data_IF_668681042178
#
_entry.id   IF_668681042178
#
_cell.length_a   1.000
_cell.length_b   1.000
_cell.length_c   1.000
_cell.angle_alpha   90.00
_cell.angle_beta   90.00
_cell.angle_gamma   90.00
#
_symmetry.space_group_name_H-M   'P 1'
#
loop_
_entity.id
_entity.type
_entity.pdbx_description
1 polymer ?
#
# COMPACT_ATOMS: atom_id res chain seq x y z
N UNK A 1 65.43 -22.32 29.76
CA UNK A 1 64.32 -22.22 28.82
C UNK A 1 62.96 -21.84 29.50
N UNK A 2 62.30 -20.88 29.41
CA UNK A 2 60.85 -20.55 29.41
C UNK A 2 59.84 -20.62 28.32
N UNK A 3 59.00 -22.10 28.83
CA UNK A 3 57.91 -21.70 27.44
C UNK A 3 56.48 -21.33 28.40
N UNK A 4 56.60 -19.77 27.36
CA UNK A 4 55.28 -18.65 27.52
C UNK A 4 54.44 -19.34 26.67
N UNK A 5 53.28 -20.23 27.75
CA UNK A 5 52.16 -20.38 27.22
C UNK A 5 51.14 -19.15 27.21
N UNK A 6 50.83 -19.13 25.55
CA UNK A 6 50.15 -18.04 25.11
C UNK A 6 48.37 -18.35 25.16
N UNK A 7 48.20 -18.22 26.82
CA UNK A 7 46.68 -18.76 26.91
C UNK A 7 46.12 -17.85 25.18
N UNK A 8 45.54 -17.88 24.80
CA UNK A 8 44.12 -17.78 23.61
C UNK A 8 43.34 -17.86 23.75
N UNK A 9 42.62 -15.97 24.52
CA UNK A 9 41.14 -15.92 25.31
C UNK A 9 40.39 -16.54 24.14
N UNK A 10 39.53 -17.49 24.58
CA UNK A 10 38.21 -18.19 23.60
C UNK A 10 37.49 -17.31 23.48
N UNK A 11 37.60 -16.31 22.38
CA UNK A 11 36.05 -14.93 22.30
C UNK A 11 34.84 -15.63 22.72
N UNK A 12 34.07 -15.32 23.72
CA UNK A 12 32.81 -16.01 23.95
C UNK A 12 32.64 -17.16 25.08
N UNK A 13 33.47 -17.12 25.94
CA UNK A 13 33.43 -17.95 26.83
C UNK A 13 33.44 -17.06 28.32
N UNK A 14 32.28 -17.52 29.05
CA UNK A 14 32.64 -16.19 30.03
C UNK A 14 33.50 -17.01 31.17
N UNK A 15 33.64 -16.58 32.48
CA UNK A 15 34.38 -17.09 33.71
C UNK A 15 33.93 -18.31 33.98
N UNK A 16 32.63 -18.15 34.17
CA UNK A 16 31.39 -19.61 34.40
C UNK A 16 31.84 -20.56 33.97
N UNK A 17 32.74 -20.68 32.46
CA UNK A 17 32.42 -21.85 31.82
C UNK A 17 31.35 -21.68 30.27
N UNK A 18 30.38 -20.71 30.60
CA UNK A 18 29.57 -20.83 29.63
C UNK A 18 29.69 -20.08 28.51
N UNK A 19 28.83 -20.39 27.32
CA UNK A 19 29.58 -19.61 26.26
C UNK A 19 27.61 -18.29 25.77
N UNK A 20 28.74 -16.87 25.37
CA UNK A 20 27.46 -16.26 25.46
C UNK A 20 27.53 -15.31 23.90
N UNK A 21 26.68 -15.52 22.98
CA UNK A 21 26.39 -14.78 21.83
C UNK A 21 25.72 -13.82 21.78
N UNK A 22 25.92 -12.78 21.25
CA UNK A 22 25.11 -11.69 20.77
C UNK A 22 24.53 -11.82 19.23
N UNK A 23 23.48 -11.65 19.26
CA UNK A 23 22.21 -11.20 18.18
C UNK A 23 21.92 -9.60 18.04
N UNK A 24 21.77 -9.58 17.36
CA UNK A 24 21.52 -8.01 16.18
C UNK A 24 20.06 -8.20 16.67
N UNK A 25 19.68 -6.91 17.08
CA UNK A 25 18.25 -6.79 17.78
C UNK A 25 17.69 -5.65 16.68
N UNK A 26 18.13 -4.96 17.10
CA UNK A 26 17.13 -3.21 16.23
C UNK A 26 17.98 -2.26 16.03
N UNK A 27 18.19 -1.26 15.35
CA UNK A 27 18.71 0.06 15.91
C UNK A 27 17.31 1.14 16.21
N UNK A 28 17.84 2.02 17.34
CA UNK A 28 16.52 3.12 17.83
C UNK A 28 16.92 4.45 16.78
N UNK A 29 16.01 5.12 16.93
CA UNK A 29 16.37 6.79 16.02
C UNK A 29 17.43 7.10 16.26
N UNK A 30 18.51 7.25 16.97
CA UNK A 30 19.77 7.60 17.13
C UNK A 30 20.70 7.25 16.35
N UNK A 31 20.69 6.37 15.47
CA UNK A 31 21.54 4.99 14.76
C UNK A 31 22.04 4.10 15.73
N UNK A 32 21.85 3.95 17.39
CA UNK A 32 22.73 2.97 17.81
C UNK A 32 22.36 1.31 17.69
N UNK A 33 22.89 0.59 17.22
CA UNK A 33 22.57 -0.95 17.81
C UNK A 33 22.49 -1.70 19.04
N UNK A 34 21.68 -2.23 18.75
CA UNK A 34 21.46 -2.68 20.10
C UNK A 34 20.81 -4.64 19.49
N UNK A 35 21.71 -5.20 20.67
CA UNK A 35 22.04 -6.59 20.56
C UNK A 35 21.46 -6.90 22.31
N UNK A 36 20.78 -8.56 21.57
CA UNK A 36 20.80 -9.62 22.76
C UNK A 36 21.37 -10.52 23.18
N UNK A 37 21.42 -10.83 23.96
CA UNK A 37 22.70 -12.07 24.60
C UNK A 37 21.78 -13.53 24.72
N UNK A 38 22.80 -14.26 24.38
CA UNK A 38 22.10 -15.54 24.82
C UNK A 38 23.58 -16.36 25.65
N UNK A 39 23.03 -16.74 26.49
CA UNK A 39 24.23 -17.64 27.64
C UNK A 39 23.59 -18.80 27.39
N UNK A 40 24.33 -19.99 27.29
CA UNK A 40 24.18 -21.63 27.93
C UNK A 40 25.61 -22.64 27.78
N UNK A 41 25.13 -23.89 28.37
CA UNK A 41 26.70 -24.58 29.08
C UNK A 41 27.68 -24.37 27.66
N UNK A 42 26.89 -24.35 26.52
CA UNK A 42 27.63 -24.72 25.33
C UNK A 42 27.55 -23.69 24.22
N UNK A 43 28.47 -23.70 22.98
CA UNK A 43 28.13 -22.78 22.47
C UNK A 43 27.09 -23.07 21.68
N UNK A 44 26.91 -24.60 20.99
CA UNK A 44 25.51 -25.38 19.97
C UNK A 44 24.78 -25.08 20.96
N UNK A 45 24.14 -24.77 22.19
CA UNK A 45 22.83 -24.05 22.94
C UNK A 45 22.42 -23.20 22.70
N UNK A 46 23.82 -22.04 22.97
CA UNK A 46 23.79 -20.64 22.52
C UNK A 46 23.47 -19.97 21.46
N UNK A 47 24.05 -20.99 20.46
CA UNK A 47 23.25 -20.58 19.10
C UNK A 47 21.64 -21.58 18.83
N UNK A 48 21.32 -22.01 19.51
CA UNK A 48 19.76 -23.18 19.56
C UNK A 48 19.07 -21.84 19.59
N UNK A 49 19.45 -21.24 21.02
CA UNK A 49 18.24 -19.90 21.70
C UNK A 49 18.37 -18.90 20.98
N UNK A 50 19.72 -19.00 20.32
CA UNK A 50 19.78 -17.37 19.40
C UNK A 50 19.03 -17.55 17.66
N UNK A 51 19.04 -18.93 17.24
CA UNK A 51 18.40 -19.19 16.51
C UNK A 51 16.82 -18.76 16.50
N UNK A 52 16.22 -19.73 17.41
CA UNK A 52 14.65 -19.93 17.88
C UNK A 52 14.57 -18.61 18.41
N UNK A 53 15.15 -17.57 19.30
CA UNK A 53 14.64 -16.62 19.23
C UNK A 53 14.70 -15.37 17.94
N UNK A 54 15.23 -16.01 17.01
CA UNK A 54 15.39 -14.79 15.90
C UNK A 54 14.52 -15.69 14.71
N UNK A 55 14.14 -16.86 14.89
CA UNK A 55 12.89 -17.30 14.12
C UNK A 55 11.55 -16.95 14.50
N UNK A 56 11.26 -16.64 16.28
CA UNK A 56 10.88 -16.11 16.77
C UNK A 56 10.12 -14.94 16.97
N UNK A 57 11.16 -13.79 16.66
CA UNK A 57 11.23 -12.34 16.23
C UNK A 57 11.15 -12.15 14.97
N UNK A 58 10.99 -13.15 13.77
CA UNK A 58 10.54 -12.98 12.79
C UNK A 58 8.72 -13.08 12.32
N UNK A 59 8.63 -14.53 13.41
CA UNK A 59 7.01 -14.54 13.66
C UNK A 59 6.07 -13.45 14.45
N UNK A 60 6.68 -12.62 15.17
CA UNK A 60 6.46 -11.72 15.91
C UNK A 60 6.32 -9.89 15.60
N UNK A 61 7.12 -10.00 14.57
CA UNK A 61 7.64 -8.70 13.79
C UNK A 61 6.09 -8.02 13.16
N UNK A 62 5.17 -7.23 14.23
CA UNK A 62 4.72 -6.76 13.67
C UNK A 62 2.99 -6.88 13.64
N UNK A 63 2.75 -7.87 13.19
CA UNK A 63 1.08 -8.39 13.38
C UNK A 63 0.89 -9.37 14.74
N UNK A 64 -0.17 -8.98 15.10
CA UNK A 64 -0.69 -10.03 16.07
C UNK A 64 -1.20 -11.46 15.70
N UNK A 65 -1.06 -12.63 16.45
CA UNK A 65 -0.84 -13.88 15.07
C UNK A 65 -2.18 -14.23 14.93
N UNK A 66 -3.47 -13.57 14.94
CA UNK A 66 -4.10 -12.97 14.68
C UNK A 66 -4.91 -12.42 13.19
N UNK A 67 -4.45 -11.67 13.57
CA UNK A 67 -4.43 -10.58 12.40
C UNK A 67 -5.07 -11.21 11.02
N UNK A 68 -6.83 -11.33 10.30
CA UNK A 68 -6.93 -11.68 9.16
C UNK A 68 -6.38 -10.23 8.09
N UNK A 69 -6.58 -11.25 7.03
CA UNK A 69 -6.43 -9.45 6.05
C UNK A 69 -7.45 -8.40 5.93
N UNK A 70 -8.65 -8.78 6.18
CA UNK A 70 -9.46 -7.66 6.32
C UNK A 70 -9.26 -6.75 7.19
N UNK A 71 -8.74 -7.54 8.85
CA UNK A 71 -8.62 -6.42 9.55
C UNK A 71 -7.40 -5.91 9.41
N UNK A 72 -5.98 -6.22 8.79
CA UNK A 72 -5.37 -5.48 8.14
C UNK A 72 -5.47 -4.41 6.94
N UNK A 73 -6.45 -4.52 6.28
CA UNK A 73 -7.31 -4.03 5.53
C UNK A 73 -7.78 -2.23 5.86
N UNK A 74 -8.53 -2.80 6.98
CA UNK A 74 -9.38 -1.75 7.70
C UNK A 74 -8.29 -0.92 8.48
N UNK A 75 -7.39 -1.71 8.82
CA UNK A 75 -6.27 -0.75 9.73
C UNK A 75 -5.51 0.01 8.65
N UNK A 76 -5.28 -0.73 8.03
CA UNK A 76 -4.22 0.28 6.52
C UNK A 76 -4.69 1.69 6.36
N UNK A 77 -6.34 1.53 5.98
CA UNK A 77 -6.78 2.70 5.54
C UNK A 77 -7.23 3.75 6.80
N UNK A 78 -6.97 3.34 7.99
CA UNK A 78 -6.59 3.98 8.83
C UNK A 78 -6.24 4.46 9.41
N UNK A 79 -4.87 3.97 9.39
CA UNK A 79 -3.30 4.70 9.70
C UNK A 79 -3.58 5.67 8.30
N UNK A 80 -3.29 5.32 7.01
CA UNK A 80 -2.65 6.24 5.66
C UNK A 80 -4.23 7.30 5.72
N UNK A 81 -5.30 7.48 6.78
CA UNK A 81 -6.45 8.45 6.08
C UNK A 81 -6.28 9.92 6.01
N UNK A 82 -5.23 10.18 6.72
CA UNK A 82 -4.39 11.71 6.36
C UNK A 82 -3.95 11.77 5.53
N UNK A 83 -2.96 10.61 4.70
CA UNK A 83 -2.44 10.53 3.78
C UNK A 83 -2.71 10.35 2.25
N UNK A 84 -3.95 9.83 2.28
CA UNK A 84 -5.06 9.29 1.60
C UNK A 84 -5.79 10.32 0.64
N UNK A 85 -6.07 10.59 -0.48
CA UNK A 85 -7.05 11.11 -0.95
C UNK A 85 -8.37 10.51 -0.54
N UNK A 86 -9.84 11.16 -0.47
CA UNK A 86 -11.02 10.50 -0.54
C UNK A 86 -11.14 9.60 -1.07
N UNK A 87 -11.07 9.61 -2.41
CA UNK A 87 -11.60 9.02 -3.49
C UNK A 87 -10.46 7.75 -3.71
N UNK A 88 -9.15 7.55 -3.08
CA UNK A 88 -8.57 6.59 -2.90
C UNK A 88 -9.12 5.71 -1.87
N UNK A 89 -9.76 6.19 -0.56
CA UNK A 89 -10.41 5.65 0.89
C UNK A 89 -11.54 5.08 0.49
N UNK A 90 -12.35 5.80 -0.92
CA UNK A 90 -13.47 4.92 -1.12
C UNK A 90 -13.15 3.54 -1.86
N UNK A 91 -12.34 3.42 -2.63
CA UNK A 91 -11.66 2.83 -3.22
C UNK A 91 -11.22 1.65 -2.67
N UNK A 92 -10.40 1.48 -1.71
CA UNK A 92 -10.23 0.97 -0.88
C UNK A 92 -11.51 -0.20 0.01
N UNK A 93 -12.22 1.02 0.40
CA UNK A 93 -13.46 0.76 1.58
C UNK A 93 -14.06 -0.83 -0.08
N UNK A 94 -14.72 -0.15 -0.87
CA UNK A 94 -15.20 -0.92 -2.10
C UNK A 94 -14.67 -2.11 -2.09
N UNK A 95 -13.36 -2.26 -2.34
CA UNK A 95 -12.13 -3.08 -2.04
C UNK A 95 -12.75 -4.22 -1.26
N UNK A 96 -13.05 -3.73 0.04
CA UNK A 96 -13.00 -4.54 0.98
C UNK A 96 -13.90 -5.14 1.32
N UNK A 97 -15.34 -4.48 0.76
CA UNK A 97 -16.35 -5.09 0.69
C UNK A 97 -17.03 -5.54 0.01
N UNK A 98 -16.66 -5.85 -1.36
CA UNK A 98 -16.96 -6.56 -2.45
C UNK A 98 -15.47 -7.40 -2.74
N UNK A 99 -14.53 -7.55 -2.51
CA UNK A 99 -13.39 -8.22 -2.47
C UNK A 99 -12.83 -9.03 -1.55
N UNK A 100 -13.03 -8.30 -0.26
CA UNK A 100 -12.31 -8.97 1.09
C UNK A 100 -13.10 -9.79 1.96
N UNK A 101 -14.64 -9.40 1.63
CA UNK A 101 -15.70 -10.07 2.41
C UNK A 101 -16.33 -11.37 2.34
N UNK A 102 -14.93 -12.33 1.31
CA UNK A 102 -14.81 -13.65 0.68
C UNK A 102 -13.45 -14.35 1.83
N UNK A 103 -13.01 -15.78 1.32
CA UNK A 103 -12.85 -16.43 1.95
C UNK A 103 -11.34 -15.75 2.50
N UNK A 104 -10.25 -14.63 1.35
CA UNK A 104 -9.36 -14.34 1.56
C UNK A 104 -9.17 -13.09 2.23
N UNK A 105 -10.24 -12.59 2.70
CA UNK A 105 -10.63 -11.82 3.88
C UNK A 105 -10.09 -12.09 5.13
N UNK A 106 -10.40 -13.57 5.34
CA UNK A 106 -10.73 -14.50 6.96
C UNK A 106 -9.51 -14.63 7.26
N UNK A 107 -8.59 -14.87 5.87
CA UNK A 107 -7.45 -15.97 6.36
C UNK A 107 -6.48 -14.70 6.90
N UNK A 108 -5.67 -15.72 8.09
CA UNK A 108 -4.20 -14.64 8.68
C UNK A 108 -3.40 -14.42 7.73
N UNK A 109 -2.96 -13.18 7.99
CA UNK A 109 -1.66 -12.40 6.81
C UNK A 109 -0.74 -13.48 7.21
N UNK A 110 -0.11 -14.04 8.01
CA UNK A 110 0.79 -15.52 8.44
C UNK A 110 0.43 -16.60 7.16
N UNK A 111 -0.71 -16.65 7.09
CA UNK A 111 -1.34 -17.52 6.24
C UNK A 111 -1.37 -17.58 4.93
N UNK A 112 -1.02 -16.68 4.41
CA UNK A 112 -1.31 -15.92 3.28
C UNK A 112 0.16 -16.55 2.50
N UNK A 113 -0.16 -17.06 1.27
CA UNK A 113 1.03 -17.43 0.20
C UNK A 113 0.77 -17.20 -1.09
N UNK A 114 1.54 -16.94 -1.80
CA UNK A 114 1.45 -16.59 -3.21
C UNK A 114 0.01 -17.84 -4.16
N UNK A 115 0.04 -18.91 -3.96
CA UNK A 115 -0.96 -19.87 -4.15
C UNK A 115 -2.28 -19.55 -3.95
N UNK A 116 -2.69 -19.51 -2.45
CA UNK A 116 -3.90 -18.24 -2.17
C UNK A 116 -4.33 -17.32 -3.09
N UNK A 117 -3.25 -16.12 -2.99
CA UNK A 117 -3.55 -15.31 -3.58
C UNK A 117 -3.76 -14.98 -5.01
N UNK A 118 -3.05 -16.12 -5.93
CA UNK A 118 -3.27 -16.55 -7.09
C UNK A 118 -4.64 -16.91 -7.07
N UNK A 119 -4.86 -18.09 -6.54
CA UNK A 119 -6.19 -18.22 -6.62
C UNK A 119 -7.31 -16.75 -5.99
N UNK A 120 -7.19 -16.30 -5.33
CA UNK A 120 -8.18 -15.23 -5.04
C UNK A 120 -8.05 -14.24 -6.64
N UNK A 121 -7.04 -14.03 -7.57
CA UNK A 121 -7.01 -13.41 -8.72
C UNK A 121 -7.67 -13.52 -9.61
N UNK A 122 -7.80 -14.89 -9.53
CA UNK A 122 -8.20 -15.83 -10.50
C UNK A 122 -9.68 -16.04 -10.72
N UNK A 123 -10.04 -15.81 -9.17
CA UNK A 123 -11.00 -15.86 -8.88
C UNK A 123 -12.10 -14.28 -9.16
N UNK A 124 -11.37 -13.50 -9.17
CA UNK A 124 -11.29 -11.90 -9.32
C UNK A 124 -11.96 -12.08 -11.23
N UNK A 125 -11.01 -12.43 -11.48
CA UNK A 125 -10.45 -12.34 -13.24
C UNK A 125 -11.76 -12.48 -13.65
N UNK A 126 -12.40 -13.89 -13.54
CA UNK A 126 -13.46 -14.19 -14.01
C UNK A 126 -14.56 -13.35 -13.90
N UNK A 127 -14.73 -12.56 -13.30
CA UNK A 127 -16.03 -11.24 -13.24
C UNK A 127 -15.35 -10.20 -13.43
N UNK A 128 -14.09 -9.43 -13.23
CA UNK A 128 -13.87 -8.30 -13.21
C UNK A 128 -13.03 -8.23 -14.39
N UNK A 129 -12.65 -6.32 -14.82
CA UNK A 129 -11.71 -6.34 -15.59
C UNK A 129 -10.50 -5.98 -14.95
N UNK A 130 -9.36 -6.80 -16.25
CA UNK A 130 -7.67 -6.97 -16.19
C UNK A 130 -7.78 -5.14 -15.00
N UNK A 131 -7.79 -4.30 -15.35
CA UNK A 131 -7.56 -3.21 -14.62
C UNK A 131 -8.28 -3.21 -13.05
N UNK A 132 -9.45 -3.64 -12.42
CA UNK A 132 -10.02 -3.85 -11.69
C UNK A 132 -9.06 -4.71 -10.80
N UNK A 133 -9.12 -5.88 -11.01
CA UNK A 133 -7.86 -7.04 -10.37
C UNK A 133 -6.68 -6.28 -10.13
N UNK A 134 -5.92 -5.65 -10.71
CA UNK A 134 -4.86 -4.77 -10.52
C UNK A 134 -5.15 -4.07 -9.46
N UNK A 135 -5.71 -3.36 -9.26
CA UNK A 135 -6.02 -1.97 -8.42
C UNK A 135 -6.46 -3.02 -6.97
N UNK A 136 -7.13 -4.10 -7.04
CA UNK A 136 -7.77 -4.90 -5.81
C UNK A 136 -6.30 -5.41 -5.30
N UNK A 137 -5.50 -5.96 -5.92
CA UNK A 137 -4.23 -6.23 -5.61
C UNK A 137 -3.31 -5.68 -4.97
N UNK A 138 -3.02 -5.04 -5.78
CA UNK A 138 -2.37 -3.25 -5.76
C UNK A 138 -2.71 -2.86 -4.03
N UNK A 139 -3.74 -2.79 -4.10
CA UNK A 139 -4.23 -2.50 -2.76
C UNK A 139 -3.79 -3.62 -1.34
N UNK A 140 -4.14 -4.55 -1.82
CA UNK A 140 -3.70 -5.86 -1.08
C UNK A 140 -2.22 -6.19 -0.94
N UNK A 141 -1.72 -6.06 -1.83
CA UNK A 141 -0.63 -5.73 -1.65
C UNK A 141 0.67 -5.07 -0.94
N UNK A 142 -0.04 -3.31 -0.66
CA UNK A 142 0.07 -2.43 -0.18
C UNK A 142 -0.01 -2.81 1.72
N UNK A 143 -1.09 -3.41 1.54
CA UNK A 143 -1.87 -4.03 3.11
C UNK A 143 -0.29 -5.11 3.48
N UNK A 144 -0.27 -5.91 2.53
CA UNK A 144 0.68 -7.07 2.75
C UNK A 144 2.15 -6.21 3.22
N UNK A 145 2.71 -5.62 2.64
CA UNK A 145 4.20 -4.60 2.66
C UNK A 145 3.92 -4.13 3.54
N UNK A 146 2.67 -3.32 4.52
CA UNK A 146 2.77 -2.99 6.01
C UNK A 146 3.04 -3.78 6.82
N UNK A 147 2.21 -5.10 6.59
CA UNK A 147 2.08 -5.48 8.20
C UNK A 147 2.58 -7.63 7.68
N UNK A 148 3.15 -7.24 6.66
CA UNK A 148 3.47 -8.54 6.73
C UNK A 148 4.67 -8.61 5.14
N UNK A 149 5.86 -7.68 5.98
CA UNK A 149 6.67 -7.18 4.64
C UNK A 149 7.22 -8.17 4.42
N UNK A 150 7.95 -9.58 5.36
CA UNK A 150 8.93 -10.78 4.94
C UNK A 150 7.96 -11.71 3.99
N UNK A 151 6.74 -11.14 3.68
CA UNK A 151 6.09 -12.47 2.99
C UNK A 151 6.21 -11.90 1.42
N UNK A 152 6.97 -12.91 0.90
CA UNK A 152 7.24 -12.33 -0.94
C UNK A 152 6.04 -13.22 -1.85
N UNK A 153 4.74 -12.61 -1.92
CA UNK A 153 4.15 -13.06 -3.47
C UNK A 153 4.12 -12.62 -4.66
N UNK A 154 3.99 -14.05 -4.81
CA UNK A 154 4.59 -14.22 -6.30
C UNK A 154 3.52 -14.68 -7.50
N UNK A 155 2.94 -13.25 -8.21
CA UNK A 155 1.66 -13.80 -8.44
C UNK A 155 1.40 -13.12 -10.17
N UNK A 156 0.55 -13.69 -10.90
CA UNK A 156 0.86 -13.06 -12.37
C UNK A 156 -1.17 -12.49 -12.74
N UNK A 157 -0.44 -11.63 -12.64
CA UNK A 157 -1.97 -10.77 -13.10
C UNK A 157 -2.91 -10.93 -14.43
N UNK A 158 -3.92 -10.66 -14.81
CA UNK A 158 -4.52 -10.73 -16.15
C UNK A 158 -3.80 -9.95 -16.97
N UNK A 159 -3.59 -10.01 -18.10
CA UNK A 159 -3.33 -9.16 -19.15
C UNK A 159 -4.49 -7.85 -19.44
N UNK A 160 -3.86 -6.92 -19.53
CA UNK A 160 -4.72 -5.43 -20.18
C UNK A 160 -4.70 -5.34 -21.38
N UNK A 161 -5.99 -5.55 -22.48
CA UNK A 161 -5.95 -5.11 -23.13
C UNK A 161 -5.99 -3.94 -23.29
N UNK A 162 -5.10 -2.73 -24.02
CA UNK A 162 -5.46 -1.53 -24.19
C UNK A 162 -6.80 -1.54 -25.30
N UNK A 163 -7.68 -0.89 -24.72
CA UNK A 163 -8.77 -0.51 -25.49
C UNK A 163 -8.72 0.65 -26.70
N UNK A 164 -8.73 0.54 -27.81
CA UNK A 164 -9.31 1.60 -28.86
C UNK A 164 -9.54 2.89 -27.87
N UNK A 165 -9.36 3.85 -27.52
CA UNK A 165 -9.35 5.25 -26.96
C UNK A 165 -10.38 5.72 -28.37
N UNK A 166 -12.00 5.76 -28.25
CA UNK A 166 -12.41 6.93 -28.81
C UNK A 166 -12.37 8.51 -28.65
N UNK A 167 -11.19 9.59 -29.32
CA UNK A 167 -10.92 10.75 -29.61
C UNK A 167 -12.08 11.55 -29.95
N UNK A 168 -12.96 12.17 -29.52
CA UNK A 168 -13.91 13.25 -30.17
C UNK A 168 -13.40 13.76 -31.27
N UNK A 169 -14.18 14.13 -32.56
CA UNK A 169 -13.47 14.83 -33.32
C UNK A 169 -14.30 16.89 -33.34
N UNK A 170 -13.94 17.24 -34.24
CA UNK A 170 -14.38 18.82 -33.99
C UNK A 170 -16.03 18.78 -34.25
N UNK A 171 -16.07 17.87 -35.11
CA UNK A 171 -18.04 17.75 -35.56
C UNK A 171 -18.59 16.74 -34.12
N UNK A 172 -18.45 16.26 -33.48
CA UNK A 172 -18.75 15.71 -32.08
C UNK A 172 -18.87 16.46 -31.32
N UNK A 173 -17.74 17.45 -30.63
CA UNK A 173 -17.64 18.56 -30.36
C UNK A 173 -18.87 19.73 -30.41
N UNK A 174 -18.72 20.03 -31.81
CA UNK A 174 -19.75 20.91 -32.08
C UNK A 174 -21.46 20.25 -32.01
N UNK A 175 -21.27 19.34 -31.84
CA UNK A 175 -22.88 18.55 -31.95
C UNK A 175 -22.90 18.37 -30.17
N UNK A 176 -22.25 17.99 -29.98
CA UNK A 176 -22.72 18.46 -28.15
C UNK A 176 -22.93 19.55 -27.85
N UNK A 177 -22.39 20.98 -28.22
CA UNK A 177 -22.28 22.10 -27.82
C UNK A 177 -23.59 21.88 -28.36
N UNK A 178 -23.84 22.45 -29.47
CA UNK A 178 -25.03 22.33 -30.05
C UNK A 178 -26.58 22.23 -28.99
N UNK A 179 -26.17 20.61 -28.53
CA UNK A 179 -27.27 20.05 -28.15
C UNK A 179 -27.11 20.48 -26.43
N UNK A 180 -26.36 21.06 -26.09
CA UNK A 180 -26.13 21.50 -24.26
C UNK A 180 -26.13 23.03 -24.76
N UNK A 181 -26.64 23.82 -25.58
CA UNK A 181 -26.22 25.08 -25.82
C UNK A 181 -27.32 25.98 -24.65
N UNK A 182 -26.82 27.15 -23.84
CA UNK A 182 -27.91 27.39 -23.12
C UNK A 182 -28.43 26.77 -21.34
N UNK A 183 -27.54 25.47 -21.11
CA UNK A 183 -27.51 25.02 -19.90
C UNK A 183 -26.15 25.09 -19.36
N UNK A 184 -26.20 24.80 -18.12
CA UNK A 184 -24.83 25.00 -17.04
C UNK A 184 -23.67 23.61 -17.66
N UNK A 185 -23.79 22.98 -18.06
CA UNK A 185 -23.09 22.04 -19.30
C UNK A 185 -22.37 22.74 -19.97
N UNK A 186 -22.77 23.68 -20.63
CA UNK A 186 -21.77 24.19 -21.80
C UNK A 186 -20.66 24.53 -21.42
N UNK A 187 -20.63 25.76 -20.72
CA UNK A 187 -19.58 25.88 -19.94
C UNK A 187 -18.12 24.79 -19.21
N UNK A 188 -18.67 23.93 -19.21
CA UNK A 188 -17.98 22.65 -18.90
C UNK A 188 -17.24 21.84 -19.62
N UNK A 189 -18.05 21.68 -20.92
CA UNK A 189 -17.66 20.89 -22.07
C UNK A 189 -17.36 22.32 -22.87
N UNK A 190 -16.83 23.47 -22.50
CA UNK A 190 -15.84 24.23 -23.04
C UNK A 190 -14.32 24.28 -22.92
N UNK A 191 -14.19 24.30 -21.14
CA UNK A 191 -13.20 24.41 -20.68
C UNK A 191 -12.86 22.88 -20.98
N UNK A 192 -13.43 21.55 -21.04
CA UNK A 192 -12.75 20.34 -21.14
C UNK A 192 -12.60 20.19 -22.67
N UNK A 193 -12.90 20.39 -23.38
CA UNK A 193 -12.61 20.63 -25.16
C UNK A 193 -11.10 21.41 -25.35
N UNK A 194 -11.68 22.63 -25.05
CA UNK A 194 -10.24 23.59 -25.29
C UNK A 194 -9.78 23.82 -24.33
N UNK A 195 -9.78 23.79 -22.81
CA UNK A 195 -8.45 23.46 -22.10
C UNK A 195 -8.58 22.28 -20.98
N UNK A 196 -6.92 21.61 -21.03
CA UNK A 196 -6.79 20.93 -20.46
C UNK A 196 -7.34 20.59 -19.22
N UNK A 197 -9.01 20.91 -18.51
CA UNK A 197 -8.80 20.76 -17.01
C UNK A 197 -9.65 19.25 -17.06
N UNK A 198 -9.32 18.77 -16.17
CA UNK A 198 -9.99 17.65 -15.36
C UNK A 198 -11.38 17.86 -15.25
N UNK A 199 -12.09 16.97 -14.56
CA UNK A 199 -13.37 17.07 -14.30
C UNK A 199 -13.84 17.95 -13.29
N UNK A 200 -12.74 17.30 -12.15
CA UNK A 200 -12.56 17.39 -10.65
C UNK A 200 -12.18 19.28 -10.87
N UNK A 201 -11.17 19.34 -11.55
CA UNK A 201 -10.96 20.96 -11.85
C UNK A 201 -12.06 21.85 -12.12
N UNK A 202 -12.59 21.48 -13.27
CA UNK A 202 -13.70 22.32 -13.57
C UNK A 202 -14.35 22.57 -12.83
N UNK A 203 -15.04 21.43 -11.76
CA UNK A 203 -16.08 21.58 -10.46
C UNK A 203 -15.76 22.43 -9.53
N UNK A 204 -14.64 22.68 -9.49
CA UNK A 204 -13.57 23.37 -8.76
C UNK A 204 -13.97 25.09 -8.59
N UNK A 205 -13.91 25.05 -10.08
CA UNK A 205 -13.78 26.41 -10.71
C UNK A 205 -14.95 27.43 -9.88
N UNK A 206 -14.65 29.14 -9.68
CA UNK A 206 -14.99 29.86 -9.22
C UNK A 206 -15.08 31.03 -10.28
N UNK A 207 -15.67 31.98 -10.42
CA UNK A 207 -15.38 32.97 -11.27
C UNK A 207 -13.98 34.03 -10.79
N UNK A 208 -13.67 34.12 -9.63
CA UNK A 208 -12.51 34.37 -9.25
C UNK A 208 -11.18 33.68 -9.90
N UNK A 209 -11.55 32.79 -9.94
CA UNK A 209 -10.61 32.29 -11.26
C UNK A 209 -10.45 32.58 -12.33
N UNK A 210 -11.55 33.24 -13.01
CA UNK A 210 -10.78 33.81 -14.62
C UNK A 210 -10.89 35.04 -14.16
N UNK A 211 -9.44 35.18 -15.39
CA UNK A 211 -9.44 36.54 -15.59
C UNK A 211 -8.91 37.13 -16.79
N UNK A 212 -9.71 37.49 -17.20
CA UNK A 212 -9.43 37.98 -18.84
C UNK A 212 -9.41 36.18 -19.60
N UNK A 213 -8.19 35.69 -20.40
CA UNK A 213 -8.17 34.80 -20.97
C UNK A 213 -7.23 33.21 -20.11
N UNK A 214 -7.10 34.29 -19.00
CA UNK A 214 -6.36 32.92 -17.67
C UNK A 214 -7.23 32.51 -16.92
N UNK A 215 -7.28 30.90 -16.84
CA UNK A 215 -7.96 29.64 -15.65
C UNK A 215 -6.83 29.33 -14.93
N UNK A 216 -7.15 30.11 -13.69
CA UNK A 216 -5.81 29.55 -11.94
C UNK A 216 -6.66 28.28 -11.97
N UNK A 217 -6.08 27.23 -12.19
CA UNK A 217 -6.42 25.97 -11.53
C UNK A 217 -5.78 25.89 -10.22
N UNK A 218 -6.28 25.69 -9.30
CA UNK A 218 -6.30 25.95 -7.21
C UNK A 218 -6.56 24.95 -6.61
N UNK A 219 -8.10 24.52 -6.95
CA UNK A 219 -8.29 23.17 -6.33
C UNK A 219 -9.16 22.11 -7.69
N UNK A 220 -9.32 20.82 -6.83
CA UNK A 220 -10.26 19.66 -7.51
C UNK A 220 -11.13 19.52 -6.50
N UNK A 221 -12.22 19.10 -6.91
CA UNK A 221 -13.25 18.78 -6.30
C UNK A 221 -13.73 17.22 -6.49
N UNK A 222 -13.78 16.47 -5.62
CA UNK A 222 -13.73 15.59 -4.93
C UNK A 222 -15.51 14.74 -4.11
N UNK A 223 -15.73 13.96 -4.11
CA UNK A 223 -16.58 13.60 -3.49
C UNK A 223 -15.95 12.22 -1.99
N UNK A 224 -16.19 12.80 -1.02
CA UNK A 224 -16.35 12.00 0.38
C UNK A 224 -17.06 10.63 0.50
N UNK A 225 -16.03 9.79 1.61
CA UNK A 225 -17.66 8.50 1.27
C UNK A 225 -18.69 9.15 2.08
N UNK A 226 -19.27 10.35 3.12
CA UNK A 226 -20.16 10.89 3.26
C UNK A 226 -20.67 11.08 2.28
N UNK A 227 -20.64 11.08 1.11
CA UNK A 227 -20.97 11.84 -0.43
C UNK A 227 -21.04 13.36 0.20
N UNK A 228 -20.08 13.55 0.55
CA UNK A 228 -20.09 15.29 1.02
C UNK A 228 -18.94 15.65 -0.19
N UNK A 229 -19.09 17.06 -1.03
CA UNK A 229 -18.23 17.38 -2.25
C UNK A 229 -16.98 18.50 -0.95
N UNK A 230 -15.97 17.89 -1.68
CA UNK A 230 -14.63 18.66 -1.14
C UNK A 230 -13.44 19.29 -1.89
N UNK A 231 -13.19 20.55 -1.29
CA UNK A 231 -11.86 20.54 -2.60
C UNK A 231 -10.52 20.19 -1.88
N UNK A 232 -9.85 20.18 -2.65
CA UNK A 232 -8.14 19.29 -2.46
C UNK A 232 -7.50 20.15 -3.66
N UNK A 233 -6.16 20.07 -2.99
CA UNK A 233 -5.12 20.47 -3.87
C UNK A 233 -5.36 19.51 -5.28
N UNK A 234 -4.70 19.86 -6.66
CA UNK A 234 -4.79 18.99 -7.64
C UNK A 234 -3.84 18.41 -7.65
N UNK A 235 -3.59 17.07 -8.34
CA UNK A 235 -2.59 16.17 -8.15
C UNK A 235 -1.09 16.51 -8.66
N UNK A 236 -1.39 17.40 -9.94
CA UNK A 236 -0.27 17.99 -10.47
C UNK A 236 0.00 19.50 -10.32
N UNK A 237 0.62 19.96 -9.76
CA UNK A 237 0.66 21.56 -9.65
C UNK A 237 1.02 22.76 -11.26
#
# INVERSE_FOLDING_TARGET
>A
MGTTKTTTKRKNVLPSGSCRIQVYDYTDEEGKKHYKSFTAPTKKLAQMAAAEWKADKAKHRVTPDNMTLKDAAERYITVKNGALSPSTVIGYRNICRNHLSGYLGRIKLIDIDSATMQIWISDLAARLSPKSVSNAYGFVSAVMGMFAPDTQLHVKLPAAKKPALYCPNDQDIKTLLSAISGTELESAVLLAAFGPLRRGEISALDAKHIRGNMVTIEYSMVLTEDKEWVLKQPKTP
#
